data_IF_825604728524
#
_entry.id   IF_825604728524
#
_cell.length_a   1.000
_cell.length_b   1.000
_cell.length_c   1.000
_cell.angle_alpha   90.00
_cell.angle_beta   90.00
_cell.angle_gamma   90.00
#
_symmetry.space_group_name_H-M   'P 1'
#
loop_
_entity.id
_entity.type
_entity.pdbx_description
1 polymer ?
#
# COMPACT_ATOMS: atom_id res chain seq x y z
N UNK A 1 -12.10 -47.99 -13.53
CA UNK A 1 -12.28 -47.51 -15.14
C UNK A 1 -14.05 -46.98 -15.54
N UNK A 2 -14.00 -45.89 -15.93
CA UNK A 2 -15.30 -45.35 -16.09
C UNK A 2 -15.53 -44.57 -17.61
N UNK A 3 -15.72 -45.03 -19.11
CA UNK A 3 -15.21 -44.27 -19.66
C UNK A 3 -16.63 -43.37 -20.01
N UNK A 4 -16.97 -42.16 -19.86
CA UNK A 4 -17.42 -40.74 -20.28
C UNK A 4 -17.14 -40.92 -21.40
N UNK A 5 -18.36 -41.00 -22.35
CA UNK A 5 -18.84 -40.95 -23.37
C UNK A 5 -19.24 -39.26 -23.62
N UNK A 6 -18.97 -38.83 -24.24
CA UNK A 6 -19.33 -37.09 -24.36
C UNK A 6 -19.93 -36.94 -25.58
N UNK A 7 -21.23 -36.55 -25.41
CA UNK A 7 -22.21 -36.55 -26.46
C UNK A 7 -21.91 -35.51 -27.95
N UNK A 8 -21.93 -35.96 -28.70
CA UNK A 8 -21.18 -35.11 -30.02
C UNK A 8 -22.69 -33.90 -30.45
N UNK A 9 -23.68 -34.06 -29.96
CA UNK A 9 -24.30 -33.25 -30.62
C UNK A 9 -24.31 -31.78 -29.63
N UNK A 10 -23.75 -31.75 -28.64
CA UNK A 10 -23.63 -30.26 -28.04
C UNK A 10 -22.55 -29.56 -28.28
N UNK A 11 -21.39 -30.10 -29.10
CA UNK A 11 -20.57 -29.28 -29.72
C UNK A 11 -21.29 -28.98 -31.25
N UNK A 12 -22.11 -29.86 -31.78
CA UNK A 12 -22.74 -28.94 -32.95
C UNK A 12 -23.79 -27.70 -32.57
N UNK A 13 -24.47 -27.48 -31.81
CA UNK A 13 -25.12 -26.47 -31.07
C UNK A 13 -24.22 -25.07 -30.83
N UNK A 14 -23.43 -25.39 -30.04
CA UNK A 14 -22.16 -24.55 -29.93
C UNK A 14 -21.58 -23.97 -31.15
N UNK A 15 -21.36 -24.53 -32.27
CA UNK A 15 -20.59 -24.20 -33.58
C UNK A 15 -21.36 -23.36 -34.20
N UNK A 16 -22.75 -23.94 -33.87
CA UNK A 16 -24.07 -22.76 -35.10
C UNK A 16 -24.53 -21.95 -34.49
N UNK A 17 -23.97 -21.20 -32.92
CA UNK A 17 -24.72 -19.87 -32.18
C UNK A 17 -23.44 -19.42 -32.59
N UNK A 18 -22.26 -19.69 -32.77
CA UNK A 18 -20.76 -18.65 -32.87
C UNK A 18 -20.81 -18.56 -34.67
N UNK A 19 -21.36 -18.77 -35.60
CA UNK A 19 -21.57 -18.78 -37.07
C UNK A 19 -23.09 -17.50 -37.10
N UNK A 20 -23.76 -17.68 -36.42
CA UNK A 20 -24.87 -16.71 -36.35
C UNK A 20 -24.47 -15.30 -35.62
N UNK A 21 -23.84 -15.19 -34.72
CA UNK A 21 -23.32 -13.85 -34.55
C UNK A 21 -22.27 -13.59 -35.01
N UNK A 22 -21.33 -13.94 -35.76
CA UNK A 22 -20.28 -13.48 -36.70
C UNK A 22 -21.13 -12.94 -37.83
N UNK A 23 -22.66 -13.16 -38.30
CA UNK A 23 -23.27 -12.86 -39.47
C UNK A 23 -23.85 -11.22 -39.38
N UNK A 24 -24.37 -11.40 -37.72
CA UNK A 24 -24.78 -9.74 -37.60
C UNK A 24 -23.76 -8.61 -36.80
N UNK A 25 -22.38 -8.77 -37.25
CA UNK A 25 -21.30 -7.86 -36.95
C UNK A 25 -20.83 -7.70 -37.98
N UNK A 26 -21.01 -7.82 -39.33
CA UNK A 26 -20.80 -7.66 -40.94
C UNK A 26 -21.78 -6.94 -41.93
N UNK A 27 -22.72 -6.76 -40.71
CA UNK A 27 -23.57 -5.16 -41.75
C UNK A 27 -24.11 -4.07 -41.25
N UNK A 28 -23.31 -3.22 -41.33
CA UNK A 28 -23.26 -1.60 -41.66
C UNK A 28 -21.97 -1.12 -41.84
N UNK A 29 -21.73 -0.33 -43.22
CA UNK A 29 -21.20 0.32 -43.40
C UNK A 29 -21.54 0.67 -45.04
N UNK A 30 -22.18 1.89 -45.05
CA UNK A 30 -22.43 2.77 -46.22
C UNK A 30 -22.81 4.09 -45.85
N UNK A 31 -21.83 5.55 -46.26
CA UNK A 31 -22.36 6.56 -46.46
C UNK A 31 -22.80 8.12 -45.98
N UNK A 32 -22.93 8.91 -46.07
CA UNK A 32 -22.31 10.12 -46.51
C UNK A 32 -22.07 11.28 -46.17
N UNK A 33 -21.25 12.02 -45.92
CA UNK A 33 -20.66 13.08 -45.82
C UNK A 33 -21.79 14.22 -46.31
N UNK A 34 -22.36 15.51 -46.27
CA UNK A 34 -22.20 16.97 -47.23
C UNK A 34 -21.18 17.89 -46.70
N UNK A 35 -20.26 18.79 -46.85
CA UNK A 35 -19.41 19.75 -46.91
C UNK A 35 -20.69 20.71 -46.84
N UNK A 36 -19.96 22.13 -45.57
CA UNK A 36 -19.21 23.53 -45.95
C UNK A 36 -20.57 24.51 -46.00
N UNK A 37 -20.27 25.53 -44.68
CA UNK A 37 -20.19 27.23 -45.12
C UNK A 37 -19.93 27.55 -44.38
N UNK A 38 -18.58 28.47 -44.57
CA UNK A 38 -18.37 30.09 -43.59
C UNK A 38 -19.51 30.95 -43.26
N UNK A 39 -19.14 31.56 -42.47
CA UNK A 39 -18.83 32.93 -41.95
C UNK A 39 -18.26 33.56 -40.54
N UNK A 40 -17.26 34.34 -40.64
CA UNK A 40 -16.94 35.31 -39.87
C UNK A 40 -18.15 36.19 -39.12
N UNK A 41 -17.83 36.48 -37.44
CA UNK A 41 -17.56 37.67 -37.51
C UNK A 41 -17.14 38.42 -36.18
N UNK A 42 -16.77 39.02 -35.90
CA UNK A 42 -15.89 40.01 -34.73
C UNK A 42 -16.73 40.14 -33.70
N UNK A 43 -16.28 40.40 -32.24
CA UNK A 43 -16.23 41.53 -31.73
C UNK A 43 -17.40 42.62 -30.58
N UNK A 44 -16.98 42.68 -29.38
CA UNK A 44 -17.54 43.93 -28.61
C UNK A 44 -18.69 43.87 -27.71
N UNK A 45 -17.47 43.75 -26.35
CA UNK A 45 -17.63 44.61 -25.07
C UNK A 45 -18.76 45.23 -24.32
N UNK A 46 -18.22 44.64 -23.15
CA UNK A 46 -19.12 46.12 -22.10
C UNK A 46 -20.85 45.90 -21.84
N UNK A 47 -21.15 45.52 -20.22
CA UNK A 47 -21.05 46.39 -19.25
C UNK A 47 -22.22 46.49 -18.56
N UNK A 48 -22.81 45.89 -17.35
CA UNK A 48 -23.06 47.46 -16.47
C UNK A 48 -24.26 46.34 -15.15
N UNK A 49 -23.59 46.50 -13.85
CA UNK A 49 -24.26 46.08 -12.99
C UNK A 49 -25.36 46.69 -12.60
N UNK A 50 -26.39 46.04 -11.66
CA UNK A 50 -26.90 46.75 -10.43
C UNK A 50 -27.86 45.98 -9.77
N UNK A 51 -27.29 46.28 -8.48
CA UNK A 51 -28.19 45.73 -7.17
C UNK A 51 -29.83 46.31 -7.42
N UNK A 52 -30.48 45.56 -6.90
CA UNK A 52 -31.46 45.65 -5.53
C UNK A 52 -32.61 44.91 -4.91
N UNK A 53 -32.36 44.47 -3.69
CA UNK A 53 -32.92 44.56 -2.19
C UNK A 53 -34.65 44.26 -2.18
N UNK A 54 -34.63 43.00 -1.35
CA UNK A 54 -36.14 42.27 -1.04
C UNK A 54 -36.65 43.57 -0.81
N UNK A 55 -38.16 43.53 -0.26
CA UNK A 55 -38.72 43.45 0.77
C UNK A 55 -39.40 42.15 1.58
N UNK A 56 -39.52 42.29 2.81
CA UNK A 56 -40.12 41.26 3.83
C UNK A 56 -42.10 41.19 4.11
N UNK A 57 -42.63 40.30 4.13
CA UNK A 57 -43.69 40.36 5.49
C UNK A 57 -44.07 39.15 6.27
N UNK A 58 -43.70 39.11 7.60
CA UNK A 58 -44.29 38.17 8.58
C UNK A 58 -45.88 38.06 7.99
N UNK A 59 -46.50 36.77 8.66
CA UNK A 59 -47.39 36.67 9.15
C UNK A 59 -48.11 35.45 10.19
N UNK A 60 -47.93 35.52 11.65
CA UNK A 60 -47.90 33.81 12.35
C UNK A 60 -49.41 33.19 12.19
N UNK A 61 -49.49 31.89 12.62
CA UNK A 61 -50.52 31.80 13.47
C UNK A 61 -50.94 30.38 13.66
N UNK A 62 -50.26 30.44 15.68
CA UNK A 62 -51.25 29.27 16.70
C UNK A 62 -51.52 28.30 16.08
N UNK A 63 -51.37 27.15 17.23
CA UNK A 63 -51.87 25.92 17.40
C UNK A 63 -51.35 24.76 16.95
N UNK A 64 -51.28 23.12 17.53
CA UNK A 64 -51.33 22.83 19.14
C UNK A 64 -51.02 21.78 19.55
N UNK A 65 -51.03 21.55 20.77
CA UNK A 65 -50.15 20.58 21.74
C UNK A 65 -50.60 19.04 21.21
N UNK A 66 -49.71 17.92 21.95
CA UNK A 66 -49.61 16.55 22.30
C UNK A 66 -48.51 16.22 23.00
N UNK A 67 -49.13 16.19 24.15
CA UNK A 67 -47.93 15.43 25.15
C UNK A 67 -46.89 14.00 25.21
N UNK A 68 -46.16 14.05 25.42
CA UNK A 68 -45.91 13.10 26.74
C UNK A 68 -44.48 12.04 26.30
N UNK A 69 -43.61 11.72 26.82
CA UNK A 69 -43.50 11.58 28.42
C UNK A 69 -41.78 11.72 28.35
N UNK A 70 -41.36 12.03 29.68
CA UNK A 70 -40.08 12.16 30.30
C UNK A 70 -39.44 10.40 30.47
N UNK A 71 -38.03 10.43 30.41
CA UNK A 71 -37.12 9.49 30.93
C UNK A 71 -35.95 10.28 31.01
N UNK A 72 -35.30 10.73 32.24
CA UNK A 72 -33.80 10.39 31.79
C UNK A 72 -32.84 9.56 31.91
N UNK A 73 -31.64 9.60 31.44
CA UNK A 73 -30.42 9.06 31.69
C UNK A 73 -29.31 9.23 31.65
N UNK A 74 -28.44 9.58 32.74
CA UNK A 74 -27.39 10.19 32.46
C UNK A 74 -26.28 9.52 31.37
N UNK A 75 -25.00 10.36 30.86
CA UNK A 75 -23.67 9.64 30.98
C UNK A 75 -22.93 10.73 30.48
N UNK A 76 -22.28 11.85 31.38
CA UNK A 76 -20.97 12.36 31.25
C UNK A 76 -20.01 11.97 29.78
N UNK A 77 -19.37 12.72 29.09
CA UNK A 77 -18.24 12.01 28.63
C UNK A 77 -16.59 12.04 29.35
N UNK A 78 -15.51 10.69 29.28
CA UNK A 78 -14.45 11.09 29.54
C UNK A 78 -13.46 11.27 28.69
N UNK A 79 -12.79 13.01 28.87
CA UNK A 79 -11.34 12.59 28.74
C UNK A 79 -9.98 12.10 29.35
N UNK A 80 -9.48 11.57 28.97
CA UNK A 80 -7.62 12.50 29.41
C UNK A 80 -7.07 11.58 28.98
N UNK A 81 -5.86 12.43 28.72
CA UNK A 81 -4.61 12.04 28.31
C UNK A 81 -3.71 12.40 29.55
N UNK A 82 -2.90 11.10 29.26
CA UNK A 82 -2.33 11.31 30.69
C UNK A 82 -0.27 10.26 29.90
N UNK A 83 0.53 11.59 29.60
CA UNK A 83 1.82 11.28 29.73
C UNK A 83 2.12 10.51 30.82
N UNK A 84 3.14 9.71 31.25
CA UNK A 84 4.20 9.40 32.71
C UNK A 84 5.31 8.77 32.00
N UNK A 85 6.14 10.67 32.43
CA UNK A 85 7.44 9.78 32.05
C UNK A 85 7.63 10.12 33.47
N UNK A 86 8.62 8.60 34.39
CA UNK A 86 8.73 9.11 35.58
C UNK A 86 10.13 8.53 35.75
N UNK A 87 11.35 8.66 35.86
CA UNK A 87 12.30 8.37 36.64
C UNK A 87 12.11 7.39 37.98
N UNK A 88 13.13 6.64 38.08
CA UNK A 88 13.19 6.42 39.68
C UNK A 88 15.08 5.83 39.77
N UNK A 89 15.45 6.40 40.84
CA UNK A 89 17.52 6.48 40.89
C UNK A 89 16.95 5.19 42.02
N UNK A 90 17.92 4.74 42.38
CA UNK A 90 19.03 4.04 43.47
C UNK A 90 18.29 3.36 44.34
N UNK A 91 19.20 2.40 44.44
CA UNK A 91 19.48 1.35 46.28
C UNK A 91 20.83 0.87 45.96
N UNK A 92 21.93 1.65 46.54
CA UNK A 92 23.37 1.19 46.96
C UNK A 92 22.56 0.26 48.14
N UNK A 93 23.24 -1.40 48.39
CA UNK A 93 24.47 -1.26 49.34
C UNK A 93 25.15 -2.32 48.98
N UNK A 94 26.49 -2.47 49.25
CA UNK A 94 27.75 -3.28 49.84
C UNK A 94 27.81 -4.18 50.48
N UNK A 95 27.98 -5.30 50.11
CA UNK A 95 29.33 -5.73 51.18
C UNK A 95 29.75 -6.95 50.36
N UNK A 96 31.48 -7.02 50.60
CA UNK A 96 32.59 -7.67 50.45
C UNK A 96 32.29 -9.22 50.89
N UNK A 97 33.18 -10.00 50.55
CA UNK A 97 34.77 -10.23 50.52
C UNK A 97 34.68 -11.71 49.74
N UNK A 98 36.43 -11.84 48.88
CA UNK A 98 37.19 -13.24 49.08
C UNK A 98 37.21 -14.38 49.23
N UNK A 99 37.82 -15.53 48.44
CA UNK A 99 38.93 -14.70 47.45
C UNK A 99 39.38 -16.16 47.15
N UNK A 100 40.79 -16.36 46.40
CA UNK A 100 41.64 -17.29 45.57
C UNK A 100 40.98 -18.56 44.54
N UNK A 101 41.49 -18.84 43.56
CA UNK A 101 42.90 -19.40 43.51
C UNK A 101 43.51 -19.28 41.85
N UNK A 102 44.75 -19.21 41.78
CA UNK A 102 45.68 -19.87 40.54
C UNK A 102 45.35 -21.11 40.05
N UNK A 103 44.96 -21.03 38.50
CA UNK A 103 46.62 -21.86 37.77
C UNK A 103 46.44 -22.19 36.73
N UNK A 104 47.79 -22.20 35.75
CA UNK A 104 47.87 -22.33 34.35
C UNK A 104 48.05 -23.51 34.13
N UNK A 105 47.54 -23.49 32.33
CA UNK A 105 48.67 -24.37 31.73
C UNK A 105 48.36 -24.24 30.33
N UNK A 106 49.65 -23.30 29.37
CA UNK A 106 50.46 -23.56 28.01
C UNK A 106 50.34 -24.61 27.65
N UNK A 107 49.72 -25.25 26.03
CA UNK A 107 50.68 -25.77 25.71
C UNK A 107 49.98 -25.85 24.23
N UNK A 108 51.20 -26.04 23.17
CA UNK A 108 51.14 -25.60 21.64
C UNK A 108 50.21 -26.93 20.79
N UNK A 109 50.69 -26.74 19.53
CA UNK A 109 50.83 -27.01 18.44
C UNK A 109 50.21 -28.44 17.06
N UNK A 110 50.05 -28.04 16.34
CA UNK A 110 50.03 -29.02 15.43
C UNK A 110 48.99 -30.28 14.55
N UNK A 111 48.27 -30.31 13.85
CA UNK A 111 48.76 -30.61 12.64
C UNK A 111 47.37 -31.26 11.42
N UNK A 112 47.37 -30.94 10.01
CA UNK A 112 46.90 -31.19 8.96
C UNK A 112 45.28 -32.14 9.25
N UNK A 113 44.66 -31.50 8.28
CA UNK A 113 44.60 -31.85 6.80
C UNK A 113 43.76 -32.89 6.54
N UNK A 114 42.66 -33.11 6.61
CA UNK A 114 41.39 -33.90 5.64
C UNK A 114 40.61 -33.09 4.67
N UNK A 115 40.93 -32.74 3.45
CA UNK A 115 40.36 -32.56 2.28
C UNK A 115 38.87 -32.98 2.31
N UNK A 116 37.79 -32.18 3.03
CA UNK A 116 36.83 -31.92 2.18
C UNK A 116 36.57 -30.62 1.11
N UNK A 117 36.48 -30.83 0.09
CA UNK A 117 35.93 -29.58 -0.46
C UNK A 117 34.49 -28.79 -0.27
N UNK A 118 35.32 -27.26 0.49
CA UNK A 118 33.80 -26.92 0.86
C UNK A 118 34.09 -25.92 -0.40
N UNK A 119 32.96 -25.89 -1.25
CA UNK A 119 33.00 -25.32 -1.95
C UNK A 119 32.67 -23.96 -1.34
N UNK A 120 33.48 -22.93 -1.49
CA UNK A 120 33.20 -21.68 -0.93
C UNK A 120 32.21 -20.90 -1.61
N UNK A 121 31.14 -20.55 -1.15
CA UNK A 121 29.78 -19.91 -1.37
C UNK A 121 29.96 -18.74 -1.16
N UNK A 122 31.26 -17.57 -1.38
CA UNK A 122 32.07 -16.55 -0.80
C UNK A 122 31.70 -15.52 -2.10
N UNK A 123 31.50 -16.40 -3.32
CA UNK A 123 30.64 -15.09 -4.56
C UNK A 123 29.52 -15.04 -4.29
N UNK A 124 28.73 -15.27 -3.77
CA UNK A 124 27.22 -14.80 -3.97
C UNK A 124 26.65 -13.63 -2.93
N UNK A 125 28.03 -12.71 -2.28
CA UNK A 125 27.39 -11.48 -1.51
C UNK A 125 27.25 -9.99 -2.15
N UNK A 126 27.72 -10.07 -3.61
CA UNK A 126 27.62 -8.58 -4.68
C UNK A 126 26.65 -8.52 -5.35
N UNK A 127 25.39 -9.45 -5.04
CA UNK A 127 23.76 -9.13 -5.29
C UNK A 127 22.79 -8.38 -4.03
N UNK A 128 22.68 -7.56 -4.27
CA UNK A 128 21.44 -7.22 -3.42
C UNK A 128 20.09 -8.21 -3.48
N UNK A 129 19.57 -8.05 -4.69
CA UNK A 129 18.95 -8.79 -5.02
C UNK A 129 19.01 -10.29 -5.26
N UNK A 130 17.78 -11.42 -4.79
CA UNK A 130 18.15 -12.60 -4.81
C UNK A 130 17.35 -12.74 -6.35
N UNK A 131 18.20 -13.74 -6.36
CA UNK A 131 17.88 -14.16 -8.67
C UNK A 131 16.75 -15.17 -8.52
N UNK A 132 16.36 -15.46 -7.60
CA UNK A 132 15.13 -16.83 -7.45
C UNK A 132 14.46 -17.20 -6.25
N UNK A 133 13.28 -17.37 -6.11
CA UNK A 133 11.96 -17.40 -4.93
C UNK A 133 12.57 -18.91 -3.99
N UNK A 134 13.86 -19.83 -4.58
CA UNK A 134 14.27 -20.43 -3.53
C UNK A 134 15.51 -19.79 -3.06
N UNK A 135 16.25 -19.05 -3.49
CA UNK A 135 17.65 -17.87 -2.95
C UNK A 135 16.60 -17.09 -2.07
N UNK A 136 15.19 -16.36 -2.28
CA UNK A 136 14.63 -15.21 -1.17
C UNK A 136 14.30 -15.98 0.14
N UNK A 137 13.95 -17.54 -0.03
CA UNK A 137 13.86 -18.69 0.83
C UNK A 137 14.66 -18.52 1.81
N UNK A 138 15.83 -19.13 1.30
CA UNK A 138 17.71 -19.19 2.16
C UNK A 138 17.63 -18.14 2.50
N UNK A 139 17.60 -16.84 2.21
CA UNK A 139 18.13 -15.25 2.53
C UNK A 139 17.20 -15.00 3.85
N UNK A 140 15.52 -15.56 3.52
CA UNK A 140 14.33 -14.78 4.70
C UNK A 140 15.09 -16.10 6.46
N UNK A 141 15.06 -17.47 5.74
CA UNK A 141 15.27 -18.45 6.66
C UNK A 141 16.95 -17.56 8.04
N UNK A 142 17.82 -17.17 6.84
CA UNK A 142 19.03 -16.36 7.69
C UNK A 142 18.62 -15.17 7.95
N UNK A 143 17.83 -14.20 7.86
CA UNK A 143 17.03 -13.03 8.36
C UNK A 143 17.91 -12.07 7.34
N UNK A 144 18.22 -12.11 5.98
CA UNK A 144 18.85 -11.13 5.34
C UNK A 144 17.56 -10.98 3.77
N UNK A 145 17.97 -9.83 3.75
CA UNK A 145 17.12 -9.42 2.76
C UNK A 145 17.28 -9.82 1.31
N UNK A 146 15.81 -10.04 0.48
CA UNK A 146 16.29 -10.21 -0.66
C UNK A 146 15.97 -9.06 -1.93
N UNK A 147 16.13 -7.83 -1.37
CA UNK A 147 15.99 -7.25 -2.25
C UNK A 147 16.85 -5.86 -1.60
N UNK A 148 17.08 -4.63 -2.20
CA UNK A 148 17.72 -3.54 -1.83
C UNK A 148 17.70 -3.38 -0.40
N UNK A 149 18.63 -2.58 0.06
CA UNK A 149 19.27 -2.63 1.90
C UNK A 149 19.37 -0.49 1.65
N UNK A 150 19.04 0.12 0.65
CA UNK A 150 19.06 1.14 0.71
C UNK A 150 17.72 1.68 1.16
N UNK A 151 18.58 2.40 2.29
CA UNK A 151 16.99 3.14 3.49
C UNK A 151 16.07 3.94 2.84
N UNK A 152 14.90 4.22 2.07
CA UNK A 152 14.49 4.80 0.97
C UNK A 152 14.28 6.39 1.86
N UNK A 153 14.31 7.90 1.13
CA UNK A 153 14.04 8.46 1.30
C UNK A 153 12.59 8.64 1.78
N UNK A 154 12.29 9.91 2.28
CA UNK A 154 10.60 10.21 3.17
C UNK A 154 9.60 10.15 1.70
N UNK A 155 9.80 10.82 0.92
CA UNK A 155 9.01 10.87 -0.38
C UNK A 155 9.22 9.54 -1.53
N UNK A 156 8.10 9.04 -1.64
CA UNK A 156 8.56 8.48 -2.87
C UNK A 156 8.82 8.92 -3.97
N UNK A 157 9.87 7.57 -4.65
CA UNK A 157 10.39 8.13 -5.91
C UNK A 157 9.50 8.40 -7.24
N UNK A 158 9.41 9.74 -7.28
CA UNK A 158 8.35 9.35 -8.68
C UNK A 158 8.63 9.39 -10.26
N UNK A 159 7.99 8.76 -11.14
CA UNK A 159 8.41 8.66 -12.52
C UNK A 159 7.62 9.96 -12.77
N UNK A 160 8.73 10.67 -13.67
CA UNK A 160 8.62 11.87 -14.67
C UNK A 160 7.44 10.90 -15.77
N UNK A 161 7.21 9.85 -16.02
CA UNK A 161 6.83 9.36 -17.00
C UNK A 161 5.25 8.48 -16.73
N UNK A 162 4.72 8.44 -15.58
CA UNK A 162 3.54 8.21 -15.08
C UNK A 162 2.64 8.29 -16.27
N UNK A 163 2.43 7.42 -17.19
CA UNK A 163 0.88 7.21 -18.12
C UNK A 163 -0.22 7.91 -17.15
N UNK A 164 -0.92 8.75 -17.94
CA UNK A 164 -2.45 9.24 -17.76
C UNK A 164 -2.99 9.11 -19.24
N UNK A 165 -4.51 8.80 -18.77
CA UNK A 165 -5.67 8.62 -19.35
C UNK A 165 -6.25 9.96 -18.91
N UNK A 166 -7.33 10.39 -19.98
CA UNK A 166 -8.52 11.24 -19.34
C UNK A 166 -8.25 12.23 -18.52
N UNK A 167 -7.02 12.76 -18.22
CA UNK A 167 -6.49 13.61 -16.81
C UNK A 167 -6.33 12.53 -15.86
N UNK A 168 -7.03 11.52 -15.43
CA UNK A 168 -5.91 10.57 -14.57
C UNK A 168 -5.45 9.82 -14.51
N UNK A 169 -4.26 10.08 -13.73
CA UNK A 169 -3.29 8.09 -13.56
C UNK A 169 -3.41 7.19 -13.85
N UNK A 170 -2.70 6.56 -14.55
CA UNK A 170 -3.23 5.04 -14.97
C UNK A 170 -2.33 3.86 -13.61
N UNK A 171 -3.26 3.27 -13.26
CA UNK A 171 -2.95 2.24 -12.37
C UNK A 171 -3.11 0.65 -13.61
N UNK A 172 -1.52 0.39 -13.34
CA UNK A 172 -1.13 -0.64 -14.08
C UNK A 172 -2.02 -2.20 -13.97
N UNK A 173 -3.41 -2.33 -14.58
CA UNK A 173 -3.45 -3.62 -14.08
C UNK A 173 -2.92 -4.87 -14.71
N UNK A 174 -2.17 -5.31 -15.01
CA UNK A 174 -1.26 -5.99 -15.79
C UNK A 174 -0.72 -6.82 -14.76
N UNK A 175 -0.58 -8.39 -15.31
CA UNK A 175 -0.40 -9.60 -14.36
C UNK A 175 0.79 -9.90 -14.30
N UNK A 176 1.60 -9.39 -14.06
CA UNK A 176 3.26 -9.06 -14.22
C UNK A 176 3.62 -10.27 -13.23
N UNK A 177 3.12 -11.68 -13.24
CA UNK A 177 3.62 -13.00 -12.00
C UNK A 177 4.32 -13.50 -13.53
N UNK A 178 5.53 -13.99 -12.97
CA UNK A 178 5.79 -14.75 -14.14
C UNK A 178 5.46 -16.47 -13.76
N UNK A 179 5.69 -16.41 -12.17
CA UNK A 179 5.24 -17.61 -11.93
C UNK A 179 4.48 -17.38 -10.05
N UNK A 180 3.44 -18.44 -9.45
CA UNK A 180 2.81 -17.76 -8.51
C UNK A 180 3.55 -17.45 -7.10
N UNK A 181 4.78 -17.63 -7.02
CA UNK A 181 5.83 -17.20 -6.13
C UNK A 181 6.53 -15.90 -6.71
N UNK A 182 6.59 -15.60 -7.75
CA UNK A 182 7.41 -14.47 -8.47
C UNK A 182 6.67 -13.35 -9.30
N UNK A 183 6.94 -12.11 -8.48
CA UNK A 183 6.12 -10.92 -9.70
C UNK A 183 7.28 -9.83 -10.13
N UNK A 184 7.11 -9.62 -11.20
CA UNK A 184 7.89 -8.79 -11.89
C UNK A 184 7.85 -7.36 -11.79
N UNK A 185 8.26 -6.30 -10.89
CA UNK A 185 7.81 -5.27 -11.35
C UNK A 185 8.61 -4.26 -12.11
N UNK A 186 7.94 -3.33 -13.30
CA UNK A 186 7.63 -2.92 -14.21
C UNK A 186 7.97 -1.65 -14.19
N UNK A 187 8.76 -0.96 -15.28
CA UNK A 187 8.34 0.97 -15.02
C UNK A 187 6.88 1.43 -15.41
N UNK A 188 7.47 2.55 -15.82
CA UNK A 188 6.07 3.34 -16.64
C UNK A 188 6.06 2.87 -17.89
N UNK A 189 7.10 2.16 -18.65
CA UNK A 189 6.99 1.62 -20.26
C UNK A 189 6.72 0.44 -20.06
N UNK A 190 6.01 -0.70 -19.17
CA UNK A 190 6.05 -1.66 -19.20
C UNK A 190 7.67 -2.58 -19.17
N UNK A 191 8.48 -1.70 -18.79
CA UNK A 191 10.22 -2.92 -18.76
C UNK A 191 10.07 -3.51 -17.12
N UNK A 192 10.98 -4.52 -17.46
CA UNK A 192 11.19 -4.97 -15.66
C UNK A 192 12.02 -4.28 -15.29
N UNK A 193 12.60 -3.68 -14.31
CA UNK A 193 12.84 -3.48 -12.98
C UNK A 193 13.81 -4.09 -12.18
N UNK A 194 12.87 -4.94 -11.50
CA UNK A 194 13.12 -5.77 -10.40
C UNK A 194 12.11 -6.66 -10.25
N UNK A 195 12.38 -7.92 -9.05
CA UNK A 195 11.00 -8.95 -9.07
C UNK A 195 11.19 -9.27 -7.32
N UNK A 196 9.98 -9.35 -6.65
CA UNK A 196 9.47 -9.43 -5.62
C UNK A 196 9.42 -11.16 -5.54
N UNK A 197 9.75 -12.05 -4.71
CA UNK A 197 9.59 -13.16 -4.31
C UNK A 197 8.76 -13.41 -3.28
N UNK A 198 7.48 -14.42 -3.38
CA UNK A 198 7.02 -14.34 -2.21
C UNK A 198 7.75 -14.82 -0.76
N UNK A 199 7.40 -14.59 0.59
CA UNK A 199 8.13 -14.60 1.49
C UNK A 199 9.33 -14.25 1.77
N UNK A 200 10.19 -13.19 0.34
CA UNK A 200 10.85 -12.58 0.82
C UNK A 200 11.33 -11.34 1.68
N UNK A 201 12.28 -10.67 2.17
CA UNK A 201 12.36 -9.73 3.33
C UNK A 201 12.90 -8.65 2.34
N UNK A 202 12.06 -7.71 2.65
CA UNK A 202 12.05 -6.06 1.68
C UNK A 202 11.91 -5.16 2.90
N UNK A 203 12.40 -3.93 2.50
CA UNK A 203 12.44 -2.62 3.07
C UNK A 203 12.17 -1.52 2.74
N UNK A 204 12.52 -1.60 1.47
CA UNK A 204 12.31 -0.38 0.28
C UNK A 204 11.15 0.12 0.17
N UNK A 205 10.73 1.42 -0.18
CA UNK A 205 8.79 1.56 -0.81
C UNK A 205 8.50 0.91 -1.55
N UNK A 206 9.44 0.81 -2.68
CA UNK A 206 9.00 0.30 -3.90
C UNK A 206 8.71 -0.97 -3.50
N UNK A 207 9.82 -2.16 -3.40
CA UNK A 207 9.58 -3.30 -3.22
C UNK A 207 8.59 -3.79 -2.06
N UNK A 208 8.29 -3.21 -1.04
CA UNK A 208 7.37 -3.43 -0.09
C UNK A 208 6.02 -3.37 -0.64
N UNK A 209 5.63 -2.18 -1.58
CA UNK A 209 4.25 -1.81 -1.53
C UNK A 209 3.87 -2.90 -3.05
N UNK A 210 4.98 -3.02 -3.96
CA UNK A 210 4.94 -4.42 -5.39
C UNK A 210 4.84 -5.41 -4.23
N UNK A 211 4.83 -5.75 -3.58
CA UNK A 211 5.00 -7.13 -2.55
C UNK A 211 3.84 -7.59 -2.45
N UNK A 212 3.26 -6.65 -1.16
CA UNK A 212 1.55 -6.33 -1.26
C UNK A 212 0.97 -5.93 -1.93
N UNK A 213 1.02 -5.87 -2.73
CA UNK A 213 -0.01 -5.37 -4.11
C UNK A 213 0.31 -6.58 -4.82
N UNK A 214 1.20 -7.36 -5.40
CA UNK A 214 1.56 -9.15 -5.99
C UNK A 214 0.59 -9.64 -5.17
N UNK A 215 0.99 -9.92 -3.68
CA UNK A 215 0.75 -11.62 -3.20
C UNK A 215 -0.06 -10.58 -1.65
N UNK A 216 -1.02 -9.90 -1.76
CA UNK A 216 -2.05 -9.36 -0.31
C UNK A 216 -1.81 -9.56 0.75
N UNK A 217 -0.26 -9.77 1.01
CA UNK A 217 0.56 -10.36 2.54
C UNK A 217 1.88 -8.96 2.27
N UNK A 218 2.31 -9.65 3.94
CA UNK A 218 3.26 -8.84 4.34
C UNK A 218 5.10 -9.60 3.71
N UNK A 219 6.06 -8.95 3.63
CA UNK A 219 6.96 -9.31 3.52
C UNK A 219 7.38 -9.59 4.72
N UNK A 220 8.47 -10.84 4.78
CA UNK A 220 8.62 -12.10 5.92
C UNK A 220 9.81 -11.31 6.65
N UNK A 221 9.89 -9.78 6.93
CA UNK A 221 10.44 -9.29 7.99
C UNK A 221 9.72 -8.19 8.80
N UNK A 222 8.10 -8.06 8.53
CA UNK A 222 7.58 -7.71 9.32
C UNK A 222 6.61 -8.71 9.89
N UNK A 223 5.88 -7.84 11.07
CA UNK A 223 5.48 -8.33 11.96
C UNK A 223 4.20 -7.20 12.52
N UNK A 224 3.06 -8.09 13.53
CA UNK A 224 1.90 -7.05 13.75
C UNK A 224 2.56 -6.42 15.00
N UNK A 225 3.21 -6.90 16.13
CA UNK A 225 3.98 -6.55 17.37
C UNK A 225 4.41 -5.24 17.34
N UNK A 226 3.77 -4.13 17.72
CA UNK A 226 4.51 -2.81 17.48
C UNK A 226 5.75 -2.64 18.81
N UNK A 227 5.72 -3.56 19.83
CA UNK A 227 6.87 -3.75 20.95
C UNK A 227 8.18 -4.92 20.53
N UNK A 228 7.74 -5.08 19.16
CA UNK A 228 9.13 -6.45 18.82
C UNK A 228 10.00 -5.77 19.06
N UNK A 229 11.07 -6.72 19.60
CA UNK A 229 12.69 -6.34 19.95
C UNK A 229 13.66 -6.41 18.72
N UNK A 230 14.24 -5.94 17.74
CA UNK A 230 15.10 -6.06 17.16
C UNK A 230 16.18 -7.03 16.83
N UNK A 231 16.64 -7.14 18.12
CA UNK A 231 18.04 -7.63 19.07
C UNK A 231 17.34 -9.25 19.09
N UNK A 232 16.07 -9.80 19.09
CA UNK A 232 15.64 -10.98 19.61
C UNK A 232 14.96 -11.55 18.77
N UNK A 233 14.90 -10.33 16.83
CA UNK A 233 14.90 -11.11 15.71
C UNK A 233 15.53 -11.96 15.08
N UNK A 234 15.62 -12.69 14.48
CA UNK A 234 16.39 -13.52 13.16
C UNK A 234 16.78 -11.86 12.42
N UNK A 235 15.90 -10.89 11.52
CA UNK A 235 15.73 -9.97 11.11
C UNK A 235 16.81 -8.90 11.69
N UNK A 236 17.08 -8.71 13.12
CA UNK A 236 17.82 -7.69 13.28
C UNK A 236 17.48 -6.20 13.27
N UNK A 237 18.19 -5.63 12.34
CA UNK A 237 17.94 -4.05 11.48
C UNK A 237 16.85 -4.17 10.62
N UNK A 238 16.84 -5.19 10.08
CA UNK A 238 15.64 -5.13 8.90
C UNK A 238 14.16 -5.75 9.80
N UNK A 239 14.08 -5.91 10.65
CA UNK A 239 12.80 -6.42 11.14
C UNK A 239 11.77 -4.87 11.05
N UNK A 240 10.75 -4.73 10.76
CA UNK A 240 9.71 -3.74 10.47
C UNK A 240 8.61 -4.45 11.59
N UNK A 241 8.14 -3.44 11.66
CA UNK A 241 6.43 -3.53 12.65
C UNK A 241 5.34 -3.18 12.46
N UNK A 242 4.59 -3.00 12.95
CA UNK A 242 3.15 -2.62 12.98
C UNK A 242 2.03 -2.76 12.03
N UNK A 243 2.39 -4.34 11.32
CA UNK A 243 1.57 -5.09 10.83
C UNK A 243 -0.05 -5.02 11.77
N UNK A 244 -1.27 -4.00 11.54
CA UNK A 244 -2.29 -3.89 12.21
C UNK A 244 -3.03 -3.24 11.39
N UNK A 245 -4.62 -3.60 11.86
CA UNK A 245 -5.60 -3.09 11.67
C UNK A 245 -5.44 -1.50 11.15
N UNK A 246 -5.66 -0.72 10.00
CA UNK A 246 -5.56 0.71 9.99
C UNK A 246 -7.34 0.98 10.31
N UNK A 247 -7.31 2.33 11.29
CA UNK A 247 -9.11 2.73 12.16
C UNK A 247 -9.72 2.98 10.53
N UNK A 248 -8.88 4.12 9.94
CA UNK A 248 -9.83 5.25 8.98
C UNK A 248 -10.53 6.02 9.86
N UNK A 249 -10.83 6.39 10.94
CA UNK A 249 -11.69 7.01 11.58
C UNK A 249 -12.07 8.42 11.15
N UNK A 250 -12.66 8.75 10.18
CA UNK A 250 -12.50 10.48 10.02
C UNK A 250 -13.27 11.36 11.33
N UNK A 251 -14.03 10.34 11.66
CA UNK A 251 -14.96 11.38 13.01
C UNK A 251 -13.84 11.39 14.16
N UNK A 252 -12.65 10.57 14.44
CA UNK A 252 -11.98 10.68 15.63
C UNK A 252 -10.62 11.27 15.20
N UNK A 253 -10.27 11.28 13.96
CA UNK A 253 -9.19 11.80 13.40
C UNK A 253 -9.59 12.92 11.50
N UNK A 254 -10.30 13.99 12.37
CA UNK A 254 -10.56 14.37 11.08
C UNK A 254 -9.79 15.15 9.88
N UNK A 255 -8.29 15.19 10.11
CA UNK A 255 -7.57 15.39 9.62
C UNK A 255 -6.96 14.53 8.10
N UNK A 256 -7.54 13.19 8.55
CA UNK A 256 -7.08 11.96 7.63
C UNK A 256 -8.47 12.17 6.28
N UNK A 257 -7.63 11.42 5.37
CA UNK A 257 -8.37 11.50 4.29
C UNK A 257 -9.56 10.30 4.21
N UNK A 258 -10.80 10.42 3.78
CA UNK A 258 -11.74 9.44 3.45
C UNK A 258 -11.09 7.98 2.77
N UNK A 259 -10.58 7.18 2.86
CA UNK A 259 -9.96 5.87 1.71
C UNK A 259 -11.48 5.43 0.88
N UNK A 260 -11.11 4.98 -0.13
CA UNK A 260 -12.13 4.24 -0.62
C UNK A 260 -13.00 2.99 -0.20
N UNK A 261 -14.09 3.34 -0.03
CA UNK A 261 -14.77 1.84 1.21
C UNK A 261 -14.47 1.49 2.10
N UNK A 262 -13.83 2.79 3.03
CA UNK A 262 -13.02 2.28 4.38
C UNK A 262 -13.95 2.07 5.48
N UNK A 263 -14.09 0.83 6.34
CA UNK A 263 -14.92 0.47 7.42
C UNK A 263 -14.98 1.27 8.07
N UNK A 264 -14.08 1.82 8.47
CA UNK A 264 -14.02 3.39 9.39
C UNK A 264 -14.48 4.03 9.03
N UNK A 265 -15.07 4.47 7.81
CA UNK A 265 -15.86 5.31 7.81
C UNK A 265 -17.44 4.79 6.95
N UNK A 266 -17.76 4.02 7.26
CA UNK A 266 -18.78 2.91 7.03
C UNK A 266 -19.13 2.16 5.67
N UNK A 267 -17.98 2.05 4.79
CA UNK A 267 -17.87 0.92 3.74
C UNK A 267 -17.57 -0.61 4.67
N UNK A 268 -17.13 -1.19 3.13
CA UNK A 268 -17.28 -2.61 3.45
C UNK A 268 -15.56 -3.60 3.73
N UNK A 269 -14.32 -2.33 3.42
CA UNK A 269 -13.35 -2.81 3.28
C UNK A 269 -12.35 -2.13 4.61
N UNK A 270 -11.92 -3.43 4.94
CA UNK A 270 -10.88 -3.41 6.10
C UNK A 270 -9.15 -2.80 5.67
N UNK A 271 -8.79 -2.20 6.06
CA UNK A 271 -7.68 -1.51 5.54
C UNK A 271 -6.84 -2.06 7.15
N UNK A 272 -5.11 -2.33 6.53
CA UNK A 272 -4.16 -2.62 7.14
C UNK A 272 -2.78 -1.48 7.41
N UNK A 273 -2.52 -1.41 7.94
CA UNK A 273 -1.03 -0.65 8.10
C UNK A 273 0.40 -1.26 8.33
N UNK A 274 1.55 -0.56 7.99
CA UNK A 274 2.67 -1.13 8.45
C UNK A 274 3.55 0.04 8.26
N UNK A 275 4.64 -0.37 9.43
CA UNK A 275 5.81 1.34 9.26
C UNK A 275 6.56 0.43 7.90
N UNK A 276 6.85 1.94 7.62
CA UNK A 276 8.02 1.70 6.69
C UNK A 276 9.27 2.53 6.68
N UNK A 277 10.64 1.58 6.60
CA UNK A 277 11.56 2.23 6.92
C UNK A 277 12.34 3.21 7.50
N UNK A 278 11.21 4.35 7.49
CA UNK A 278 11.37 5.99 7.19
C UNK A 278 11.03 6.33 8.88
N UNK A 279 11.38 7.15 9.51
CA UNK A 279 11.29 7.52 10.74
C UNK A 279 10.81 8.95 10.67
N UNK A 280 11.04 9.92 9.99
CA UNK A 280 10.63 11.25 9.98
C UNK A 280 10.38 11.70 8.66
N UNK A 281 9.75 12.82 8.67
CA UNK A 281 8.92 13.56 7.93
C UNK A 281 10.22 15.18 7.92
N UNK A 282 10.08 15.86 6.74
CA UNK A 282 10.58 17.42 6.13
C UNK A 282 9.73 17.88 6.45
N UNK A 283 8.14 17.39 6.42
CA UNK A 283 6.81 17.79 6.35
C UNK A 283 6.15 18.01 7.84
N UNK A 284 7.07 17.32 9.12
CA UNK A 284 5.89 17.19 10.21
C UNK A 284 7.42 17.42 11.04
N UNK A 285 7.08 18.31 12.19
CA UNK A 285 8.52 19.05 13.13
C UNK A 285 8.07 17.83 14.00
N UNK A 286 7.36 16.97 14.61
CA UNK A 286 7.36 15.95 15.53
C UNK A 286 7.81 15.10 15.50
N UNK A 287 7.71 14.33 14.31
CA UNK A 287 9.30 13.15 13.65
C UNK A 287 10.06 14.06 12.93
N UNK A 288 10.99 14.15 13.69
CA UNK A 288 12.69 14.25 12.75
C UNK A 288 13.25 13.05 12.35
N UNK A 289 14.04 13.50 10.78
CA UNK A 289 14.92 12.41 10.60
C UNK A 289 15.52 11.51 11.14
N UNK A 290 15.42 10.25 11.73
CA UNK A 290 16.65 9.31 12.33
C UNK A 290 16.45 8.05 11.43
N UNK A 291 17.53 6.78 11.86
CA UNK A 291 17.26 5.55 11.74
C UNK A 291 15.98 5.01 12.08
N UNK A 292 15.37 3.96 11.33
CA UNK A 292 14.29 3.09 12.02
C UNK A 292 14.41 2.55 12.61
N UNK A 293 15.33 1.42 12.50
CA UNK A 293 16.10 -0.08 13.14
C UNK A 293 17.56 0.22 13.19
N UNK A 294 17.94 0.15 14.43
CA UNK A 294 19.63 0.06 14.03
C UNK A 294 20.50 -1.27 14.69
N UNK A 295 19.01 -2.60 14.83
CA UNK A 295 19.48 -3.72 15.44
C UNK A 295 19.33 -3.45 16.81
N UNK A 296 19.12 -2.74 17.83
CA UNK A 296 18.79 -2.13 18.86
C UNK A 296 17.77 -2.10 19.14
N UNK A 297 16.91 -1.03 18.96
CA UNK A 297 15.86 -0.51 19.09
C UNK A 297 14.92 0.19 17.65
N UNK A 298 13.47 0.10 17.73
CA UNK A 298 12.92 0.71 16.81
C UNK A 298 12.60 1.84 17.23
N UNK A 299 12.43 3.04 15.71
CA UNK A 299 12.22 4.37 16.47
C UNK A 299 11.28 4.75 14.81
N UNK A 300 9.83 4.66 15.82
CA UNK A 300 9.06 4.75 14.78
C UNK A 300 8.37 6.21 14.09
N UNK A 301 8.26 6.36 13.21
CA UNK A 301 8.36 7.48 12.08
C UNK A 301 6.51 7.74 12.01
N UNK A 302 6.86 8.70 10.63
CA UNK A 302 5.21 9.03 10.51
C UNK A 302 5.04 8.05 9.13
N UNK A 303 5.82 7.46 8.51
CA UNK A 303 5.43 6.63 7.18
C UNK A 303 4.77 5.54 7.72
N UNK A 304 3.59 5.32 6.44
CA UNK A 304 2.64 3.80 6.38
C UNK A 304 2.65 3.68 5.07
N UNK A 305 2.35 2.58 5.07
CA UNK A 305 1.89 1.79 3.68
C UNK A 305 0.37 1.58 4.39
N UNK A 306 -0.57 2.18 3.46
CA UNK A 306 -2.30 2.15 4.24
C UNK A 306 -2.70 0.83 3.00
N UNK A 307 -3.32 -0.36 2.76
CA UNK A 307 -3.68 -1.03 2.22
C UNK A 307 -5.19 -1.74 2.50
N UNK A 308 -5.72 -1.59 1.40
CA UNK A 308 -7.17 -2.94 1.15
C UNK A 308 -6.59 -4.10 1.54
N UNK A 309 -7.10 -4.53 2.68
CA UNK A 309 -6.90 -6.42 3.01
C UNK A 309 -8.48 -7.40 3.02
N UNK A 310 -9.04 -6.73 3.28
CA UNK A 310 -9.73 -8.20 3.35
C UNK A 310 -11.33 -7.04 3.64
N UNK A 311 -12.58 -7.71 3.55
CA UNK A 311 -13.85 -6.90 3.59
C UNK A 311 -14.38 -7.44 5.17
N UNK A 312 -15.70 -6.99 5.61
CA UNK A 312 -16.33 -7.33 6.61
C UNK A 312 -16.07 -8.37 7.23
N UNK A 313 -16.30 -9.56 6.33
CA UNK A 313 -16.04 -11.05 6.58
C UNK A 313 -14.44 -11.28 6.90
N UNK A 314 -13.51 -10.64 6.81
CA UNK A 314 -12.37 -11.07 6.65
C UNK A 314 -11.98 -12.33 5.20
N UNK A 315 -12.70 -12.17 4.18
CA UNK A 315 -12.26 -12.72 3.13
C UNK A 315 -11.63 -11.92 2.61
N UNK A 316 -10.77 -12.15 1.98
CA UNK A 316 -9.20 -11.07 0.83
C UNK A 316 -9.76 -10.77 -0.15
N UNK A 317 -9.61 -9.57 -0.04
CA UNK A 317 -9.53 -9.01 -1.59
C UNK A 317 -9.68 -9.83 -2.80
N UNK A 318 -10.20 -10.11 -3.51
CA UNK A 318 -10.68 -11.37 -4.48
C UNK A 318 -9.95 -11.26 -6.02
N UNK A 319 -9.69 -10.26 -6.28
CA UNK A 319 -9.31 -9.45 -7.54
C UNK A 319 -8.01 -9.41 -7.38
N UNK A 320 -7.15 -9.65 -8.32
CA UNK A 320 -5.75 -8.38 -8.58
C UNK A 320 -6.37 -7.18 -8.94
N UNK A 321 -5.37 -6.42 -8.97
CA UNK A 321 -5.74 -5.04 -9.42
C UNK A 321 -7.32 -4.33 -8.78
N UNK A 322 -8.13 -4.99 -8.07
CA UNK A 322 -9.01 -4.40 -7.00
C UNK A 322 -8.31 -3.65 -5.52
N UNK A 323 -6.77 -3.97 -5.68
CA UNK A 323 -5.50 -3.75 -4.11
C UNK A 323 -6.26 -2.31 -4.28
N UNK A 324 -6.25 -1.28 -3.20
CA UNK A 324 -5.78 -0.23 -3.15
C UNK A 324 -4.83 -0.09 -2.28
N UNK A 325 -3.39 0.32 -2.51
CA UNK A 325 -2.42 0.25 -1.77
C UNK A 325 -2.15 2.24 -1.68
N UNK A 326 -1.85 2.38 -0.57
CA UNK A 326 -1.72 3.66 -0.19
C UNK A 326 -0.40 4.16 0.87
N UNK A 327 0.56 5.26 0.30
CA UNK A 327 1.63 5.38 1.37
C UNK A 327 1.45 7.03 1.68
N UNK A 328 1.78 7.05 3.17
CA UNK A 328 1.61 8.22 3.28
C UNK A 328 3.05 8.62 4.17
N UNK A 329 3.30 9.78 3.98
CA UNK A 329 4.88 10.07 5.02
C UNK A 329 4.82 11.40 5.42
N UNK A 330 3.69 12.01 5.98
CA UNK A 330 3.01 13.05 7.21
C UNK A 330 2.45 12.40 8.16
N UNK A 331 2.53 11.52 8.60
CA UNK A 331 1.27 10.84 9.30
C UNK A 331 0.11 10.98 9.30
N UNK A 332 -0.07 10.32 8.31
CA UNK A 332 -1.29 9.80 7.66
C UNK A 332 -2.38 11.53 6.79
N UNK A 333 -2.01 12.62 7.30
CA UNK A 333 -2.78 13.82 6.67
C UNK A 333 -2.80 13.44 5.22
N UNK A 334 -1.84 13.20 4.33
CA UNK A 334 -2.18 13.00 3.21
C UNK A 334 -1.32 11.73 2.86
N UNK A 335 -2.29 11.09 1.65
CA UNK A 335 -1.67 9.46 1.04
C UNK A 335 -1.75 9.91 -0.57
N UNK A 336 -0.75 9.02 -1.02
CA UNK A 336 -0.41 8.64 -2.56
C UNK A 336 -0.51 6.97 -2.37
N UNK A 337 -1.57 6.75 -3.87
CA UNK A 337 -2.14 5.35 -4.46
C UNK A 337 -0.90 4.79 -5.11
N UNK A 338 -0.38 3.71 -5.02
CA UNK A 338 0.72 2.59 -5.84
C UNK A 338 0.06 2.37 -6.65
N UNK A 339 0.58 2.55 -7.88
CA UNK A 339 0.21 3.04 -9.15
C UNK A 339 0.85 1.00 -10.71
N UNK A 340 1.24 0.16 -9.13
CA UNK A 340 1.55 -0.92 -9.71
C UNK A 340 2.76 -0.93 -10.81
N UNK A 341 3.86 0.08 -11.00
CA UNK A 341 5.23 0.06 -11.57
C UNK A 341 5.63 1.08 -10.89
N UNK A 342 7.12 0.53 -11.12
CA UNK A 342 8.57 1.42 -10.19
C UNK A 342 7.85 2.98 -10.47
N UNK A 343 8.16 3.58 -9.19
CA UNK A 343 7.69 4.83 -9.25
C UNK A 343 6.40 5.60 -9.52
N UNK A 344 5.79 4.24 -9.49
CA UNK A 344 4.21 4.79 -9.76
C UNK A 344 3.26 5.08 -8.93
N UNK A 345 3.32 6.39 -8.42
CA UNK A 345 2.60 6.64 -7.71
C UNK A 345 1.68 8.04 -8.05
N UNK A 346 0.17 7.68 -7.30
CA UNK A 346 -0.69 9.01 -7.69
C UNK A 346 -0.45 10.52 -7.06
N UNK A 347 -1.18 11.14 -7.64
CA UNK A 347 -1.58 12.48 -6.66
C UNK A 347 -1.74 12.19 -5.28
N UNK A 348 -0.54 13.30 -4.67
CA UNK A 348 -1.22 13.17 -3.30
C UNK A 348 -2.51 13.92 -3.12
N UNK A 349 -3.00 13.77 -2.21
CA UNK A 349 -4.42 13.91 -1.21
C UNK A 349 -4.50 13.69 0.05
N UNK A 350 -5.71 14.65 0.35
CA UNK A 350 -5.32 14.80 2.30
C UNK A 350 -5.55 16.39 2.85
N UNK A 351 -5.00 16.35 3.72
CA UNK A 351 -5.25 17.52 4.90
C UNK A 351 -4.16 18.67 4.44
N UNK A 352 -2.84 17.96 4.29
CA UNK A 352 -1.72 18.99 4.19
C UNK A 352 -2.09 19.86 2.34
N UNK A 353 -2.54 18.84 1.49
CA UNK A 353 -3.00 19.02 0.49
C UNK A 353 -3.93 19.72 0.36
N UNK A 354 -4.72 19.85 0.93
CA UNK A 354 -5.91 21.00 1.11
C UNK A 354 -5.37 21.82 2.03
N UNK A 355 -4.60 22.20 2.41
CA UNK A 355 -4.06 23.44 3.07
C UNK A 355 -4.24 23.39 4.20
N UNK A 356 -4.82 22.29 5.20
CA UNK A 356 -5.13 22.54 6.50
C UNK A 356 -3.63 22.15 7.20
N UNK A 357 -4.06 22.03 8.56
CA UNK A 357 -2.65 22.07 9.96
C UNK A 357 -2.36 20.67 9.86
N UNK A 358 -0.90 20.60 10.23
CA UNK A 358 -1.00 18.74 10.28
C UNK A 358 -1.27 18.21 11.62
N UNK A 359 -1.88 17.13 11.30
CA UNK A 359 -2.51 16.71 12.64
C UNK A 359 -3.61 17.55 13.38
N UNK A 360 -3.99 18.41 12.81
CA UNK A 360 -4.91 19.23 13.61
C UNK A 360 -6.62 18.92 13.26
N UNK A 361 -7.08 18.71 14.52
CA UNK A 361 -8.41 18.29 14.60
C UNK A 361 -9.69 19.59 14.49
N UNK A 362 -9.28 20.96 14.48
CA UNK A 362 -9.95 22.14 14.46
C UNK A 362 -9.41 23.12 13.06
N UNK A 363 -8.73 22.87 12.43
CA UNK A 363 -7.51 23.65 11.35
C UNK A 363 -7.42 22.17 10.60
N UNK A 364 -8.70 22.01 9.84
CA UNK A 364 -8.11 20.64 8.99
C UNK A 364 -8.95 20.83 7.46
N UNK A 365 -8.44 20.36 6.37
CA UNK A 365 -9.27 20.61 4.68
C UNK A 365 -9.12 19.06 4.46
N UNK A 366 -9.08 17.92 4.75
CA UNK A 366 -8.76 16.83 3.67
C UNK A 366 -9.22 16.81 2.46
N UNK A 367 -8.68 16.89 1.62
CA UNK A 367 -9.14 16.98 0.07
C UNK A 367 -9.46 15.56 -0.54
N UNK A 368 -10.39 14.84 -1.26
CA UNK A 368 -11.15 13.39 -1.16
C UNK A 368 -9.76 12.93 -1.93
N UNK A 369 -10.03 11.39 -2.04
CA UNK A 369 -9.01 10.39 -3.41
C UNK A 369 -9.15 11.00 -4.59
N UNK A 370 -8.38 10.97 -5.04
CA UNK A 370 -7.61 11.32 -6.21
C UNK A 370 -7.84 10.04 -7.09
N UNK A 371 -8.94 9.43 -7.97
CA UNK A 371 -9.17 8.48 -8.73
C UNK A 371 -7.70 7.63 -9.54
N UNK A 372 -7.91 6.54 -10.43
CA UNK A 372 -7.16 6.12 -11.13
C UNK A 372 -7.59 5.58 -12.10
N UNK A 373 -7.42 5.53 -13.55
CA UNK A 373 -7.82 4.56 -14.40
C UNK A 373 -6.83 3.43 -14.38
N UNK A 374 -7.84 2.31 -14.29
CA UNK A 374 -7.18 0.73 -14.61
C UNK A 374 -7.10 0.32 -16.11
N UNK A 375 -5.71 0.17 -16.26
CA UNK A 375 -5.22 -0.25 -17.81
C UNK A 375 -4.02 -0.81 -17.71
N UNK A 376 -3.85 -2.20 -18.62
CA UNK A 376 -2.18 -2.71 -18.76
C UNK A 376 -1.72 -1.30 -19.16
N UNK A 377 -0.44 -0.93 -18.53
CA UNK A 377 0.35 -0.44 -19.44
C UNK A 377 1.15 -1.54 -20.47
N UNK A 378 1.26 -0.89 -21.95
CA UNK A 378 1.91 -1.80 -22.80
C UNK A 378 3.70 -1.25 -23.04
N UNK A 379 4.11 -1.82 -23.25
CA UNK A 379 5.61 -1.75 -23.66
C UNK A 379 5.12 -0.58 -25.20
N UNK A 380 6.15 0.21 -25.10
CA UNK A 380 6.08 1.10 -26.04
C UNK A 380 7.26 0.59 -27.39
N UNK A 381 6.95 -0.76 -27.25
CA UNK A 381 7.63 -1.67 -28.90
C UNK A 381 6.82 -2.75 -29.32
N UNK A 382 6.07 -2.75 -29.95
CA UNK A 382 5.58 -3.99 -30.77
C UNK A 382 4.78 -5.02 -30.57
N UNK A 383 3.44 -4.89 -30.45
CA UNK A 383 2.90 -5.96 -31.34
C UNK A 383 2.96 -7.91 -30.16
N UNK A 384 2.76 -7.81 -29.37
CA UNK A 384 1.79 -9.29 -29.28
C UNK A 384 1.31 -9.38 -27.66
N UNK A 385 0.06 -9.05 -27.52
CA UNK A 385 -0.41 -9.53 -26.62
C UNK A 385 -0.78 -10.82 -26.21
N UNK A 386 -0.09 -11.97 -25.34
CA UNK A 386 -0.28 -12.68 -25.29
C UNK A 386 -1.34 -12.72 -24.06
N UNK A 387 -2.63 -13.04 -24.27
CA UNK A 387 -3.86 -13.43 -23.01
C UNK A 387 -3.45 -14.73 -22.45
N UNK A 388 -2.92 -14.40 -21.15
CA UNK A 388 -2.99 -15.68 -20.20
C UNK A 388 -4.72 -15.56 -19.75
N UNK A 389 -5.13 -15.92 -20.21
CA UNK A 389 -6.78 -16.79 -19.20
C UNK A 389 -6.22 -17.71 -18.32
N UNK A 390 -5.98 -17.28 -16.93
CA UNK A 390 -6.34 -18.39 -15.85
C UNK A 390 -6.97 -18.19 -14.28
N UNK A 391 -7.66 -19.11 -14.11
CA UNK A 391 -9.00 -19.20 -13.19
C UNK A 391 -9.13 -18.80 -11.98
N UNK A 392 -10.20 -17.82 -11.76
CA UNK A 392 -10.67 -17.26 -9.98
C UNK A 392 -10.24 -18.53 -9.12
N UNK A 393 -9.33 -19.16 -9.25
CA UNK A 393 -9.28 -20.29 -7.43
C UNK A 393 -7.88 -19.93 -6.76
N UNK A 394 -7.03 -18.29 -6.85
CA UNK A 394 -5.78 -18.45 -6.06
C UNK A 394 -5.74 -17.58 -4.90
N UNK A 395 -6.84 -17.38 -4.02
CA UNK A 395 -7.27 -16.87 -2.96
C UNK A 395 -8.14 -17.38 -2.10
N UNK A 396 -7.45 -18.58 -1.45
CA UNK A 396 -8.01 -19.17 -0.15
C UNK A 396 -6.82 -19.12 0.34
N UNK A 397 -7.03 -18.39 1.98
CA UNK A 397 -6.55 -18.68 3.08
C UNK A 397 -5.53 -19.47 3.37
N UNK A 398 -4.42 -18.72 4.00
CA UNK A 398 -3.33 -18.52 4.91
C UNK A 398 -3.40 -18.20 6.44
#
# INVERSE_FOLDING_TARGET
>A
MKKTIFNTKDKLLSIISIILILMLLTGCNSSKAPEKSTESHENISEFYESDSKSPSEETQSEGESIEEESSADDSKPEESSEDDSESEESSKDDSKSEESSEDNSESEESSEDDSKSEESSEDSNNSTFAKSYEEAIDRSKKGILSGDTIVPDQAPSISEYRPMKDGKYILNSSFNFIDENTYAVVDAYGKEVFRVYRGGGYITLEEVAAYIYAFGDIPANYTANKNTKPYNSIWGEHLRVNHTKFSGNTYKYPYEPKLPNISGCGGDLQYYELDIGTTGTDCDPKYPAKLYNNGQKITRGAARIVYGKCDLDKDGVYEFGELHLFYTYNHYNDFQEYLNYFGGWGEAFGNITGGGTISSKTDYNPTPYVDVVREVIAERSSLTMVCCYIPKKYWIAA
#
